data_IF_113082262224
#
_entry.id   IF_113082262224
#
_cell.length_a   1.000
_cell.length_b   1.000
_cell.length_c   1.000
_cell.angle_alpha   90.00
_cell.angle_beta   90.00
_cell.angle_gamma   90.00
#
_symmetry.space_group_name_H-M   'P 1'
#
loop_
_entity.id
_entity.type
_entity.pdbx_description
1 polymer ?
#
# COMPACT_ATOMS: atom_id res chain seq x y z
N UNK A 1 -8.11 25.19 18.83
CA UNK A 1 -7.40 24.04 18.73
C UNK A 1 -8.55 22.86 18.87
N UNK A 2 -8.45 22.23 16.92
CA UNK A 2 -9.45 20.64 16.93
C UNK A 2 -8.69 20.11 18.02
N UNK A 3 -10.10 18.96 18.25
CA UNK A 3 -9.48 18.40 19.23
C UNK A 3 -9.13 16.63 18.51
N UNK A 4 -8.02 16.52 19.00
CA UNK A 4 -6.95 15.55 18.46
C UNK A 4 -7.79 14.20 18.46
N UNK A 5 -9.11 14.19 18.98
CA UNK A 5 -10.24 13.08 18.06
C UNK A 5 -10.82 13.47 16.57
N UNK A 6 -10.80 14.23 16.50
CA UNK A 6 -11.11 15.07 15.23
C UNK A 6 -9.99 14.68 14.52
N UNK A 7 -8.90 15.42 14.48
CA UNK A 7 -7.94 14.52 13.65
C UNK A 7 -7.27 12.75 13.43
N UNK A 8 -7.75 11.67 14.44
CA UNK A 8 -7.84 10.67 14.12
C UNK A 8 -9.34 10.41 13.57
N UNK A 9 -10.42 10.83 13.43
CA UNK A 9 -11.86 10.80 12.66
C UNK A 9 -11.23 11.09 11.10
N UNK A 10 -10.65 12.12 10.85
CA UNK A 10 -10.31 12.86 9.93
C UNK A 10 -9.50 12.10 8.82
N UNK A 11 -8.23 11.53 9.72
CA UNK A 11 -7.08 10.65 8.90
C UNK A 11 -7.34 10.16 8.01
N UNK A 12 -6.33 10.17 6.61
CA UNK A 12 -6.45 8.92 5.53
C UNK A 12 -5.52 7.96 6.19
N UNK A 13 -5.96 6.85 5.50
CA UNK A 13 -4.75 5.92 5.98
C UNK A 13 -4.92 4.97 4.52
N UNK A 14 -3.88 5.08 3.95
CA UNK A 14 -3.11 4.29 2.59
C UNK A 14 -2.46 2.82 3.38
N UNK A 15 -3.05 1.84 2.83
CA UNK A 15 -3.09 -0.04 3.16
C UNK A 15 -2.39 -0.17 2.28
N UNK A 16 -0.71 -1.21 2.21
CA UNK A 16 0.20 -1.73 1.49
C UNK A 16 0.34 -3.35 2.31
N UNK A 17 1.18 -4.07 1.28
CA UNK A 17 1.41 -5.01 1.95
C UNK A 17 2.90 -5.36 1.79
N UNK A 18 3.70 -5.67 2.71
CA UNK A 18 5.28 -6.16 2.51
C UNK A 18 5.58 -7.41 1.49
N UNK A 19 4.43 -8.09 0.95
CA UNK A 19 4.47 -9.28 0.12
C UNK A 19 3.25 -9.25 -0.99
N UNK A 20 4.01 -9.28 -2.36
CA UNK A 20 3.17 -9.37 -3.29
C UNK A 20 2.55 -10.72 -3.76
N UNK A 21 2.94 -11.89 -3.45
CA UNK A 21 3.31 -13.19 -3.94
C UNK A 21 2.07 -14.49 -2.87
N UNK A 22 0.99 -13.57 -2.12
CA UNK A 22 -0.07 -14.31 -1.36
C UNK A 22 -1.52 -14.21 -2.43
N UNK A 23 -1.22 -15.69 -2.66
CA UNK A 23 -2.66 -15.82 -3.06
C UNK A 23 -3.80 -15.59 -2.79
N UNK A 24 -3.67 -15.24 -1.28
CA UNK A 24 -5.11 -14.98 -0.29
C UNK A 24 -5.02 -13.45 -0.63
N UNK A 25 -4.16 -12.37 -0.57
CA UNK A 25 -4.18 -11.42 -1.46
C UNK A 25 -4.79 -11.05 -2.63
N UNK A 26 -4.52 -11.86 -3.58
CA UNK A 26 -5.21 -12.04 -4.92
C UNK A 26 -6.29 -12.31 -4.76
N UNK A 27 -6.65 -12.96 -3.93
CA UNK A 27 -8.26 -13.31 -3.97
C UNK A 27 -9.24 -12.60 -3.57
N UNK A 28 -8.55 -11.49 -2.70
CA UNK A 28 -9.83 -10.01 -1.86
C UNK A 28 -9.46 -9.17 -2.63
N UNK A 29 -8.10 -8.95 -2.62
CA UNK A 29 -7.75 -7.11 -3.34
C UNK A 29 -7.55 -6.73 -4.39
N UNK A 30 -7.57 -8.22 -5.58
CA UNK A 30 -6.87 -7.76 -6.63
C UNK A 30 -7.87 -8.77 -7.77
N UNK A 31 -9.46 -8.38 -6.88
CA UNK A 31 -10.73 -8.67 -7.93
C UNK A 31 -10.70 -9.76 -8.43
N UNK A 32 -10.41 -10.93 -7.47
CA UNK A 32 -10.32 -12.95 -7.89
C UNK A 32 -8.84 -13.27 -9.07
N UNK A 33 -7.68 -11.92 -8.65
CA UNK A 33 -6.63 -12.33 -9.32
C UNK A 33 -6.59 -11.69 -11.16
N UNK A 34 -8.20 -10.62 -11.41
CA UNK A 34 -7.95 -10.13 -12.81
C UNK A 34 -7.55 -8.55 -12.61
N UNK A 35 -7.04 -8.11 -11.22
CA UNK A 35 -6.54 -6.82 -11.17
C UNK A 35 -4.99 -7.08 -11.45
N UNK A 36 -4.58 -6.27 -10.49
CA UNK A 36 -2.84 -5.73 -10.70
C UNK A 36 -2.58 -5.36 -9.12
N UNK A 37 -1.68 -5.63 -9.09
CA UNK A 37 -0.33 -5.02 -7.67
C UNK A 37 0.81 -3.94 -8.66
N UNK A 38 0.31 -3.04 -7.28
CA UNK A 38 1.82 -1.53 -7.84
C UNK A 38 2.68 -2.09 -6.84
N UNK A 39 3.88 -2.33 -6.64
CA UNK A 39 4.91 -2.01 -6.03
C UNK A 39 5.61 -0.55 -5.99
N UNK A 40 5.92 -0.15 -4.75
CA UNK A 40 6.19 1.03 -4.74
C UNK A 40 8.02 0.84 -4.29
N UNK A 41 8.84 1.95 -4.16
CA UNK A 41 10.27 1.79 -3.28
C UNK A 41 10.00 2.91 -2.58
N UNK A 42 10.28 2.60 -1.03
CA UNK A 42 10.36 4.04 -0.07
C UNK A 42 11.45 4.17 0.29
N UNK A 43 12.47 4.19 -0.69
CA UNK A 43 13.77 4.61 -0.53
C UNK A 43 13.87 6.12 -1.37
N UNK A 44 12.83 6.12 -2.49
CA UNK A 44 12.42 7.67 -3.23
C UNK A 44 12.31 8.27 -2.66
N UNK A 45 12.62 9.81 -2.79
CA UNK A 45 12.24 10.89 -1.80
C UNK A 45 12.46 12.05 -2.53
N UNK A 46 11.44 12.95 -2.60
CA UNK A 46 10.25 12.77 -2.33
C UNK A 46 9.14 12.04 -3.16
N UNK A 47 8.32 11.34 -2.54
CA UNK A 47 7.44 10.50 -2.83
C UNK A 47 6.16 10.43 -3.47
N UNK A 48 5.79 12.16 -3.31
CA UNK A 48 4.66 12.85 -3.10
C UNK A 48 4.79 14.16 -4.23
N UNK A 49 4.12 14.41 -4.68
CA UNK A 49 3.59 15.90 -6.03
C UNK A 49 3.93 17.11 -4.27
N UNK A 50 2.97 17.06 -3.75
CA UNK A 50 2.26 17.97 -2.73
C UNK A 50 2.34 17.57 -1.26
N UNK A 51 3.03 16.36 -1.00
CA UNK A 51 3.44 16.41 0.31
C UNK A 51 5.41 16.18 0.92
N UNK A 52 5.24 16.38 2.17
CA UNK A 52 6.46 16.59 2.69
C UNK A 52 6.34 15.03 3.70
N UNK A 53 6.60 14.16 2.69
CA UNK A 53 7.43 12.62 3.51
C UNK A 53 7.78 12.73 4.97
N UNK A 54 8.50 14.06 5.46
CA UNK A 54 8.82 14.45 6.81
C UNK A 54 8.03 14.73 7.86
N UNK A 55 6.95 15.36 7.00
CA UNK A 55 5.70 16.59 8.30
C UNK A 55 4.90 15.86 8.04
N UNK A 56 4.36 15.61 6.81
CA UNK A 56 2.98 15.18 6.40
C UNK A 56 2.47 13.75 6.88
N UNK A 57 3.24 12.59 6.48
CA UNK A 57 3.13 11.17 6.45
C UNK A 57 3.83 10.77 7.80
N UNK A 58 2.82 9.79 8.24
CA UNK A 58 3.53 8.92 9.08
C UNK A 58 3.22 6.99 8.81
N UNK A 59 4.09 6.33 9.22
CA UNK A 59 4.19 5.30 8.65
C UNK A 59 4.81 4.42 9.04
N UNK A 60 4.40 3.04 8.89
CA UNK A 60 5.33 1.99 9.64
C UNK A 60 4.35 0.32 9.49
N UNK A 61 5.19 -0.65 10.00
CA UNK A 61 4.79 -2.29 9.77
C UNK A 61 3.29 -1.80 10.72
N UNK A 62 2.81 -2.85 10.18
CA UNK A 62 1.61 -3.08 11.24
C UNK A 62 1.36 -4.41 12.24
N UNK A 63 1.76 -4.53 13.58
CA UNK A 63 1.94 -4.85 14.66
C UNK A 63 0.12 -5.63 14.85
N UNK A 64 0.63 -7.05 15.01
CA UNK A 64 -0.59 -8.20 14.88
C UNK A 64 -0.67 -8.02 16.39
N UNK A 65 -1.50 -7.82 17.32
CA UNK A 65 -1.54 -8.16 18.72
C UNK A 65 -3.58 -8.49 18.97
N UNK A 66 -3.43 -9.42 19.86
CA UNK A 66 -4.26 -9.33 20.50
C UNK A 66 -5.12 -7.81 20.94
N UNK A 67 -6.44 -7.27 21.10
CA UNK A 67 -7.01 -5.95 20.92
C UNK A 67 -6.23 -5.55 22.88
N UNK A 68 -5.77 -4.86 22.83
CA UNK A 68 -5.52 -3.67 24.21
C UNK A 68 -5.65 -2.89 24.38
N UNK A 69 -7.12 -2.57 25.39
CA UNK A 69 -7.12 -1.27 25.75
C UNK A 69 -5.87 -0.27 26.04
N UNK A 70 -6.02 0.62 25.41
CA UNK A 70 -4.68 1.99 25.77
C UNK A 70 -5.33 2.82 26.17
N UNK A 71 -5.47 3.12 27.18
CA UNK A 71 -5.35 4.72 28.05
C UNK A 71 -5.11 5.98 27.33
N UNK A 72 -5.27 6.50 26.22
CA UNK A 72 -5.18 7.47 25.72
C UNK A 72 -4.31 8.71 26.51
N UNK A 73 -5.10 8.93 27.60
CA UNK A 73 -4.45 10.18 28.40
C UNK A 73 -3.40 10.09 28.95
N UNK A 74 -3.16 8.70 29.37
CA UNK A 74 -2.10 8.33 30.41
C UNK A 74 -1.01 7.84 29.24
N UNK A 75 -0.99 7.41 28.10
CA UNK A 75 -0.17 6.79 27.76
C UNK A 75 0.55 7.71 26.75
N UNK A 76 1.96 8.14 26.10
CA UNK A 76 2.46 8.64 25.20
C UNK A 76 1.70 9.14 23.92
N UNK A 77 1.67 9.99 23.80
CA UNK A 77 0.88 10.44 22.81
C UNK A 77 0.77 9.74 21.09
N UNK A 78 2.20 10.16 21.01
CA UNK A 78 2.97 9.32 20.11
C UNK A 78 2.57 7.80 19.76
N UNK A 79 3.16 7.42 20.80
CA UNK A 79 2.47 5.43 21.18
C UNK A 79 1.28 5.26 20.49
N UNK A 80 0.45 5.83 21.47
CA UNK A 80 -0.78 5.64 21.72
C UNK A 80 -1.29 5.76 19.71
N UNK A 81 -1.04 7.33 19.41
CA UNK A 81 -1.75 7.31 17.97
C UNK A 81 -1.28 5.87 16.70
N UNK A 82 0.38 5.66 17.16
CA UNK A 82 1.41 4.42 16.49
C UNK A 82 0.28 3.36 16.92
N UNK A 83 -0.13 2.74 18.06
CA UNK A 83 -0.80 1.74 18.24
C UNK A 83 -2.37 1.91 17.75
N UNK A 84 -2.89 2.59 17.73
CA UNK A 84 -4.34 2.85 17.21
C UNK A 84 -4.36 2.69 15.53
N UNK A 85 -3.45 2.89 14.89
CA UNK A 85 -3.24 3.19 13.01
C UNK A 85 -2.08 1.85 12.95
N UNK A 86 -1.25 1.03 13.56
CA UNK A 86 -0.34 0.29 13.61
C UNK A 86 -0.58 -0.86 13.87
N UNK A 87 -2.14 -1.41 14.34
CA UNK A 87 -2.45 -2.49 15.20
C UNK A 87 -3.33 -3.18 14.22
N UNK A 88 -3.39 -4.27 14.04
CA UNK A 88 -4.48 -4.94 13.43
C UNK A 88 -4.34 -6.52 14.33
N UNK A 89 -5.78 -7.09 14.10
CA UNK A 89 -6.02 -8.52 14.87
C UNK A 89 -4.73 -9.55 14.21
N UNK A 90 -4.02 -10.20 14.76
CA UNK A 90 -2.91 -11.60 14.61
C UNK A 90 -4.24 -12.70 13.31
N UNK A 91 -5.21 -12.35 13.17
CA UNK A 91 -5.78 -13.25 12.16
C UNK A 91 -5.78 -12.77 10.51
N UNK A 92 -5.39 -11.58 10.82
CA UNK A 92 -5.17 -10.83 9.34
C UNK A 92 -3.49 -10.54 9.05
N UNK A 93 -2.36 -11.29 9.90
CA UNK A 93 -1.20 -11.35 10.25
C UNK A 93 -0.60 -11.21 9.13
N UNK A 94 -0.81 -12.63 7.69
CA UNK A 94 -0.70 -12.74 6.68
C UNK A 94 -0.65 -11.85 5.27
N UNK A 95 -1.62 -10.93 5.55
CA UNK A 95 -1.42 -9.39 4.67
C UNK A 95 0.08 -8.85 4.69
N UNK A 96 1.08 -8.99 6.05
CA UNK A 96 2.02 -8.18 6.18
C UNK A 96 2.07 -6.54 5.82
N UNK A 97 1.02 -6.34 6.44
CA UNK A 97 0.66 -4.74 6.46
C UNK A 97 1.50 -3.86 6.65
N UNK A 98 2.10 -2.88 5.43
CA UNK A 98 2.54 -1.50 6.17
C UNK A 98 1.57 -0.40 5.72
N UNK A 99 1.38 0.46 6.31
CA UNK A 99 0.18 1.96 6.49
C UNK A 99 1.47 3.10 6.11
N UNK A 100 0.42 3.81 5.40
CA UNK A 100 1.15 5.03 5.48
C UNK A 100 -0.20 6.35 6.30
N UNK A 101 0.01 6.57 6.51
CA UNK A 101 -0.96 7.75 7.84
C UNK A 101 -0.91 9.12 7.35
N UNK A 102 -2.18 9.85 6.74
CA UNK A 102 -2.25 11.01 6.81
C UNK A 102 -2.83 12.08 7.64
N UNK A 103 -2.11 12.52 8.86
CA UNK A 103 -2.68 12.84 10.40
C UNK A 103 -3.95 14.24 10.48
N UNK A 104 -3.47 15.17 9.23
CA UNK A 104 -3.37 16.23 9.38
C UNK A 104 -4.67 16.84 8.01
N UNK A 105 -4.68 15.87 7.28
CA UNK A 105 -5.90 16.01 6.04
C UNK A 105 -6.77 15.10 6.37
N UNK A 106 -8.00 15.14 5.51
CA UNK A 106 -8.67 14.45 4.90
C UNK A 106 -8.29 12.90 4.13
N UNK A 107 -9.13 12.43 3.77
CA UNK A 107 -8.70 11.23 2.85
C UNK A 107 -8.99 11.86 1.58
N UNK A 108 -7.98 12.20 0.76
CA UNK A 108 -7.68 12.85 -0.60
C UNK A 108 -7.09 11.62 -1.26
N UNK A 109 -6.90 12.11 -3.07
CA UNK A 109 -6.47 11.26 -3.85
C UNK A 109 -4.64 11.73 -3.66
N UNK A 110 -3.55 11.10 -3.58
CA UNK A 110 -2.12 11.98 -3.39
C UNK A 110 -1.69 11.54 -5.05
N UNK A 111 -1.29 12.28 -5.71
CA UNK A 111 -0.68 12.04 -7.23
C UNK A 111 0.62 11.74 -6.47
N UNK A 112 1.32 10.85 -6.84
CA UNK A 112 2.84 10.53 -5.94
C UNK A 112 3.44 10.84 -7.16
N UNK A 113 5.09 10.97 -7.26
CA UNK A 113 6.25 10.32 -8.52
C UNK A 113 6.44 9.49 -9.06
N UNK A 114 6.73 9.50 -10.49
CA UNK A 114 6.95 8.58 -11.08
C UNK A 114 7.91 7.19 -10.84
N UNK A 115 8.62 7.64 -10.33
CA UNK A 115 10.10 7.26 -9.37
C UNK A 115 9.01 6.36 -8.19
N UNK A 116 8.78 6.68 -7.60
CA UNK A 116 8.02 6.15 -6.41
C UNK A 116 7.42 4.70 -6.87
N UNK A 117 6.64 4.34 -8.08
CA UNK A 117 6.26 2.78 -8.38
C UNK A 117 7.49 2.13 -9.05
N UNK A 118 7.82 1.56 -8.73
CA UNK A 118 9.05 0.46 -9.31
C UNK A 118 8.65 -0.92 -9.82
N UNK A 119 6.98 -1.17 -9.76
CA UNK A 119 6.68 -2.02 -10.48
C UNK A 119 5.15 -2.37 -10.65
N UNK A 120 4.59 -2.92 -11.79
CA UNK A 120 3.17 -3.49 -12.15
C UNK A 120 3.48 -5.29 -11.96
N UNK A 121 2.87 -5.61 -11.15
CA UNK A 121 2.10 -7.20 -11.83
C UNK A 121 1.08 -7.39 -11.75
N UNK A 122 0.74 -8.37 -12.86
CA UNK A 122 -0.58 -8.72 -13.22
C UNK A 122 -1.31 -9.71 -12.92
N UNK A 123 -2.49 -9.85 -12.75
CA UNK A 123 -3.30 -10.85 -11.56
C UNK A 123 -2.96 -12.33 -12.82
N UNK A 124 -3.52 -13.51 -12.10
CA UNK A 124 -3.52 -14.60 -13.27
C UNK A 124 -4.65 -14.89 -14.03
N UNK A 125 -5.33 -13.75 -13.72
CA UNK A 125 -6.70 -13.44 -15.24
C UNK A 125 -6.60 -12.24 -15.59
N UNK A 126 -5.62 -11.65 -15.40
CA UNK A 126 -5.60 -10.00 -16.15
C UNK A 126 -5.60 -10.44 -17.45
N UNK A 127 -6.28 -10.29 -18.22
CA UNK A 127 -6.23 -10.56 -19.42
C UNK A 127 -4.55 -9.64 -20.33
N UNK A 128 -4.41 -10.08 -21.55
CA UNK A 128 -3.70 -9.75 -22.19
C UNK A 128 -3.61 -8.21 -22.69
N UNK A 129 -4.86 -7.95 -23.22
CA UNK A 129 -5.41 -7.03 -23.49
C UNK A 129 -5.40 -5.33 -22.43
N UNK A 130 -5.34 -6.17 -20.96
CA UNK A 130 -5.52 -5.15 -20.04
C UNK A 130 -4.33 -5.09 -20.05
N UNK A 131 -3.01 -5.53 -19.83
CA UNK A 131 -1.89 -5.46 -19.11
C UNK A 131 -1.34 -5.26 -20.58
N UNK A 132 -1.45 -5.06 -21.62
CA UNK A 132 -1.20 -3.96 -22.60
C UNK A 132 -1.51 -2.61 -22.50
N UNK A 133 -2.99 -2.50 -22.46
CA UNK A 133 -3.50 -1.00 -22.35
C UNK A 133 -3.06 -0.26 -20.71
N UNK A 134 -2.79 -1.14 -19.50
CA UNK A 134 -1.91 -0.86 -18.70
C UNK A 134 -0.67 -0.29 -18.78
N UNK A 135 0.51 -1.03 -19.45
CA UNK A 135 1.26 -0.55 -20.30
C UNK A 135 1.96 0.30 -20.84
N UNK A 136 0.91 0.42 -22.02
CA UNK A 136 0.73 1.69 -22.93
C UNK A 136 0.70 2.96 -22.16
N UNK A 137 -0.45 3.00 -21.18
CA UNK A 137 -0.63 4.01 -20.06
C UNK A 137 -0.01 4.43 -19.34
N UNK A 138 1.07 3.62 -18.95
CA UNK A 138 2.24 4.05 -17.99
C UNK A 138 3.26 4.89 -19.06
N UNK A 139 3.61 3.93 -19.97
CA UNK A 139 4.30 4.89 -20.76
C UNK A 139 4.27 6.13 -21.06
N UNK A 140 2.94 6.60 -21.95
CA UNK A 140 2.29 8.01 -21.90
C UNK A 140 2.37 8.69 -21.24
N UNK A 141 2.20 8.51 -19.77
CA UNK A 141 2.15 9.12 -18.75
C UNK A 141 3.66 9.50 -18.15
N UNK A 142 5.02 9.04 -18.63
CA UNK A 142 6.28 9.34 -18.50
C UNK A 142 6.41 8.17 -17.37
N UNK A 143 5.97 6.90 -17.16
CA UNK A 143 6.77 5.97 -16.46
C UNK A 143 7.88 5.06 -16.90
N UNK A 144 8.99 5.52 -16.80
CA UNK A 144 10.14 4.67 -18.11
C UNK A 144 10.65 3.92 -17.20
N UNK A 145 11.02 3.51 -16.15
CA UNK A 145 12.02 2.42 -14.69
C UNK A 145 11.08 1.83 -14.35
N UNK A 146 9.54 1.14 -14.77
CA UNK A 146 8.89 0.39 -14.40
C UNK A 146 8.95 -1.24 -14.77
N UNK A 147 9.33 -1.93 -13.72
CA UNK A 147 8.97 -3.01 -14.27
C UNK A 147 7.72 -3.77 -14.02
N UNK A 148 7.38 -4.67 -15.20
CA UNK A 148 6.14 -5.06 -15.96
C UNK A 148 6.09 -6.88 -15.82
N UNK A 149 5.10 -7.31 -14.68
CA UNK A 149 5.35 -8.96 -14.08
C UNK A 149 4.18 -9.52 -15.25
N UNK A 150 4.23 -10.93 -15.19
CA UNK A 150 2.74 -11.68 -15.49
C UNK A 150 3.07 -12.65 -14.07
N UNK A 151 2.07 -12.77 -13.97
CA UNK A 151 1.69 -13.89 -12.66
C UNK A 151 1.66 -15.14 -13.48
N UNK A 152 2.55 -16.22 -12.82
CA UNK A 152 2.05 -17.56 -13.10
C UNK A 152 1.80 -18.43 -12.11
N UNK A 153 1.26 -19.64 -12.07
CA UNK A 153 0.75 -21.01 -11.27
C UNK A 153 1.86 -21.54 -11.41
N UNK A 154 2.35 -22.12 -10.01
CA UNK A 154 3.51 -22.79 -9.52
C UNK A 154 3.06 -24.01 -8.41
N UNK A 155 2.25 -25.08 -8.61
CA UNK A 155 1.73 -25.60 -7.58
C UNK A 155 0.51 -25.21 -6.93
N UNK A 156 0.47 -25.08 -5.24
CA UNK A 156 -0.44 -24.26 -5.00
C UNK A 156 -0.02 -23.01 -4.44
N UNK A 157 1.17 -22.60 -4.91
CA UNK A 157 1.75 -20.87 -5.12
C UNK A 157 1.43 -19.90 -6.43
N UNK A 158 2.03 -19.13 -6.41
CA UNK A 158 2.44 -17.61 -7.52
C UNK A 158 3.52 -17.27 -7.37
N UNK A 159 4.02 -17.27 -9.02
CA UNK A 159 5.35 -16.78 -9.46
C UNK A 159 4.70 -15.52 -10.25
N UNK A 160 6.01 -15.33 -10.36
CA UNK A 160 5.95 -13.58 -11.32
C UNK A 160 6.97 -13.20 -12.28
N UNK A 161 7.03 -13.72 -13.50
CA UNK A 161 7.62 -13.25 -14.65
C UNK A 161 7.70 -12.15 -15.44
N UNK A 162 9.16 -11.29 -15.59
CA UNK A 162 9.36 -10.19 -15.98
C UNK A 162 8.65 -10.06 -17.84
N UNK A 163 7.72 -9.34 -17.82
CA UNK A 163 7.23 -9.23 -19.30
C UNK A 163 8.67 -8.20 -19.91
N UNK A 164 8.92 -9.03 -21.24
CA UNK A 164 10.15 -8.03 -21.89
C UNK A 164 8.72 -7.30 -22.66
N UNK A 165 8.81 -5.77 -22.89
CA UNK A 165 8.32 -4.65 -23.55
C UNK A 165 8.77 -4.21 -24.37
#
# INVERSE_FOLDING_TARGET
KESQIGKIKSCGISCFSLVNNSVLMWSHYAEKHFGICLEFDNTISPRFENLSDATDISEGIVGYTEYERINYMSTERKYAIFKIFLSKSGSWSHENEYRMILLNDKPQIQKFKPQFLKAIYFGLRTSDREQNEIISMCTTLGFVDIGFFKCTKSDLSIRFSKITV
#
